data_IF_854494990827
#
_entry.id   IF_854494990827
#
_cell.length_a   1.000
_cell.length_b   1.000
_cell.length_c   1.000
_cell.angle_alpha   90.00
_cell.angle_beta   90.00
_cell.angle_gamma   90.00
#
_symmetry.space_group_name_H-M   'P 1'
#
loop_
_entity.id
_entity.type
_entity.pdbx_description
1 polymer ?
#
# COMPACT_ATOMS: atom_id res chain seq x y z
N UNK A 1 39.45 33.15 10.80
CA UNK A 1 38.63 31.93 10.76
C UNK A 1 37.74 31.95 9.34
N UNK A 2 38.08 32.51 7.97
CA UNK A 2 37.59 32.01 7.07
C UNK A 2 38.22 31.22 5.80
N UNK A 3 39.38 30.76 6.01
CA UNK A 3 40.40 29.88 5.24
C UNK A 3 39.72 28.15 5.16
N UNK A 4 39.17 27.66 6.62
CA UNK A 4 39.51 26.51 6.90
C UNK A 4 38.09 25.69 6.08
N UNK A 5 37.12 26.30 6.24
CA UNK A 5 35.86 26.60 5.82
C UNK A 5 35.46 26.44 4.70
N UNK A 6 36.52 27.54 3.69
CA UNK A 6 36.62 27.20 2.51
C UNK A 6 37.48 25.48 1.76
N UNK A 7 38.28 25.46 2.58
CA UNK A 7 39.43 23.98 2.22
C UNK A 7 38.33 23.19 2.14
N UNK A 8 37.36 23.32 3.33
CA UNK A 8 36.15 21.62 3.31
C UNK A 8 35.30 21.84 2.34
N UNK A 9 34.80 22.60 1.80
CA UNK A 9 33.90 23.18 0.81
C UNK A 9 34.69 22.79 -0.67
N UNK A 10 35.72 23.46 -0.68
CA UNK A 10 36.82 23.26 -2.06
C UNK A 10 36.81 21.79 -1.90
N UNK A 11 37.09 21.06 -0.99
CA UNK A 11 37.33 19.15 -0.87
C UNK A 11 36.02 18.37 -1.39
N UNK A 12 34.88 19.11 -0.63
CA UNK A 12 33.90 18.30 -1.13
C UNK A 12 33.16 18.63 -2.36
N UNK A 13 33.72 20.03 -2.95
CA UNK A 13 33.54 20.38 -4.42
C UNK A 13 34.23 19.25 -5.52
N UNK A 14 35.41 19.33 -4.93
CA UNK A 14 36.64 18.45 -5.66
C UNK A 14 35.98 16.67 -5.89
N UNK A 15 35.43 16.41 -4.63
CA UNK A 15 34.80 14.64 -4.70
C UNK A 15 33.27 14.43 -5.36
N UNK A 16 32.85 15.33 -5.48
CA UNK A 16 31.57 15.54 -6.16
C UNK A 16 31.87 15.60 -7.80
N UNK A 17 33.17 16.75 -7.82
CA UNK A 17 33.27 16.54 -9.55
C UNK A 17 33.71 15.51 -10.62
N UNK A 18 34.83 14.39 -9.23
CA UNK A 18 35.62 13.58 -10.19
C UNK A 18 34.93 11.95 -10.49
N UNK A 19 33.52 12.15 -9.58
CA UNK A 19 32.63 10.87 -9.73
C UNK A 19 31.67 11.06 -10.62
N UNK A 20 31.11 12.63 -11.08
CA UNK A 20 29.94 13.07 -12.15
C UNK A 20 29.08 12.26 -12.71
N UNK A 21 30.21 11.51 -13.85
CA UNK A 21 29.38 10.84 -14.68
C UNK A 21 28.67 9.61 -14.51
N UNK A 22 29.62 8.75 -13.83
CA UNK A 22 29.00 7.85 -13.62
C UNK A 22 27.98 7.50 -11.92
N UNK A 23 28.07 8.41 -11.43
CA UNK A 23 27.11 8.38 -10.08
C UNK A 23 26.07 9.30 -10.78
N UNK A 24 25.63 10.38 -11.61
CA UNK A 24 24.70 10.72 -12.11
C UNK A 24 23.74 9.62 -12.95
N UNK A 25 24.54 8.98 -13.59
CA UNK A 25 23.72 7.76 -14.30
C UNK A 25 23.11 7.05 -13.19
N UNK A 26 24.04 6.70 -12.65
CA UNK A 26 23.21 5.37 -11.23
C UNK A 26 22.08 5.71 -10.41
N UNK A 27 22.31 7.52 -10.35
CA UNK A 27 21.28 8.14 -9.97
C UNK A 27 20.35 8.09 -10.23
N UNK A 28 19.93 8.44 -11.64
CA UNK A 28 19.03 8.51 -12.56
C UNK A 28 18.51 7.32 -13.40
N UNK A 29 19.26 6.44 -13.08
CA UNK A 29 18.67 4.68 -13.06
C UNK A 29 18.35 3.98 -12.21
N UNK A 30 18.45 4.62 -11.03
CA UNK A 30 17.70 4.27 -9.47
C UNK A 30 16.21 4.93 -9.49
N UNK A 31 16.64 6.49 -9.31
CA UNK A 31 15.10 7.37 -9.44
C UNK A 31 13.89 6.47 -10.22
N UNK A 32 14.71 7.00 -11.70
CA UNK A 32 13.74 6.18 -13.20
C UNK A 32 13.04 4.77 -12.93
N UNK A 33 14.18 3.78 -12.50
CA UNK A 33 12.71 2.52 -11.97
C UNK A 33 12.23 2.48 -10.73
N UNK A 34 12.31 3.54 -10.13
CA UNK A 34 11.26 3.30 -8.76
C UNK A 34 10.54 3.88 -9.00
N UNK A 35 10.24 5.57 -10.10
CA UNK A 35 9.13 6.26 -10.43
C UNK A 35 8.16 4.74 -11.74
N UNK A 36 9.05 3.95 -12.53
CA UNK A 36 8.37 3.24 -13.11
C UNK A 36 7.64 2.13 -12.49
N UNK A 37 8.18 1.83 -11.36
CA UNK A 37 7.73 1.11 -10.17
C UNK A 37 5.96 1.43 -9.51
N UNK A 38 6.55 2.70 -9.02
CA UNK A 38 5.81 3.59 -8.56
C UNK A 38 4.03 4.20 -10.02
N UNK A 39 4.63 4.19 -10.74
CA UNK A 39 3.53 4.34 -11.80
C UNK A 39 3.09 3.05 -12.38
N UNK A 40 3.26 1.95 -12.66
CA UNK A 40 2.89 0.88 -12.50
C UNK A 40 1.80 0.44 -11.63
N UNK A 41 2.74 -0.12 -10.21
CA UNK A 41 1.23 -0.11 -9.10
C UNK A 41 0.42 0.77 -8.87
N UNK A 42 0.46 1.82 -9.14
CA UNK A 42 -0.28 3.24 -9.19
C UNK A 42 -1.34 3.33 -10.15
N UNK A 43 -1.15 2.57 -11.37
CA UNK A 43 -2.16 2.42 -12.75
C UNK A 43 -2.87 0.99 -12.10
N UNK A 44 -2.41 -0.08 -11.50
CA UNK A 44 -2.59 -1.01 -11.19
C UNK A 44 -4.14 -1.05 -10.50
N UNK A 45 -3.10 -0.28 -9.11
CA UNK A 45 -3.78 0.09 -7.88
C UNK A 45 -5.19 1.04 -8.18
N UNK A 46 -5.19 2.04 -8.95
CA UNK A 46 -6.16 3.08 -9.77
C UNK A 46 -7.16 2.09 -10.35
N UNK A 47 -6.76 1.19 -11.37
CA UNK A 47 -7.69 0.12 -11.99
C UNK A 47 -8.39 -0.66 -10.92
N UNK A 48 -7.78 -1.03 -9.81
CA UNK A 48 -8.17 -2.19 -9.17
C UNK A 48 -9.57 -1.57 -8.28
N UNK A 49 -8.74 -0.29 -7.89
CA UNK A 49 -10.39 0.54 -7.03
C UNK A 49 -11.61 1.09 -7.81
N UNK A 50 -11.32 1.40 -9.41
CA UNK A 50 -12.41 1.61 -10.13
C UNK A 50 -12.80 0.59 -10.13
N UNK A 51 -12.48 -0.99 -10.14
CA UNK A 51 -12.91 -1.75 -10.50
C UNK A 51 -14.07 -2.32 -9.27
N UNK A 52 -13.51 -2.15 -8.08
CA UNK A 52 -14.03 -2.70 -6.52
C UNK A 52 -15.57 -1.50 -6.88
N UNK A 53 -15.42 -0.51 -7.09
CA UNK A 53 -16.20 0.87 -7.03
C UNK A 53 -17.51 0.20 -8.02
N UNK A 54 -16.79 -0.04 -9.33
CA UNK A 54 -18.20 -0.33 -10.26
C UNK A 54 -18.81 -1.74 -9.93
N UNK A 55 -17.88 -2.96 -9.14
CA UNK A 55 -18.32 -4.37 -8.83
C UNK A 55 -19.52 -3.65 -7.44
N UNK A 56 -19.43 -3.02 -6.54
CA UNK A 56 -20.35 -2.47 -5.42
C UNK A 56 -21.48 -1.56 -6.12
N UNK A 57 -21.32 -0.92 -6.90
CA UNK A 57 -22.51 -0.27 -8.09
C UNK A 57 -22.99 -1.08 -8.60
N UNK A 58 -22.53 -2.40 -9.17
CA UNK A 58 -23.98 -3.46 -9.74
C UNK A 58 -24.37 -4.28 -8.93
N UNK A 59 -23.34 -4.61 -7.64
CA UNK A 59 -24.19 -5.61 -6.74
C UNK A 59 -25.43 -4.76 -6.23
N UNK A 60 -25.14 -3.51 -5.76
CA UNK A 60 -26.15 -2.28 -5.64
C UNK A 60 -27.81 -2.00 -6.23
N UNK A 61 -27.04 -2.53 -7.79
CA UNK A 61 -27.94 -2.01 -8.90
C UNK A 61 -28.86 -3.66 -8.93
N UNK A 62 -28.35 -4.68 -8.52
CA UNK A 62 -29.23 -5.97 -8.54
C UNK A 62 -30.20 -6.37 -7.59
N UNK A 63 -29.96 -5.86 -6.52
CA UNK A 63 -30.11 -5.64 -5.46
C UNK A 63 -31.60 -4.75 -5.36
N UNK A 64 -31.43 -3.59 -6.09
CA UNK A 64 -32.36 -2.45 -6.63
C UNK A 64 -33.69 -3.07 -6.89
N UNK A 65 -33.27 -3.95 -8.43
CA UNK A 65 -33.97 -4.24 -9.25
C UNK A 65 -34.90 -5.51 -8.80
N UNK A 66 -34.08 -6.33 -7.91
CA UNK A 66 -34.73 -7.00 -7.13
C UNK A 66 -35.71 -7.02 -5.95
N UNK A 67 -35.77 -5.54 -5.49
CA UNK A 67 -36.49 -4.84 -4.69
C UNK A 67 -37.07 -3.70 -5.04
N UNK A 68 -37.67 -3.47 -6.15
CA UNK A 68 -38.58 -2.94 -7.34
C UNK A 68 -37.83 -1.07 -6.78
N UNK A 69 -36.65 -1.19 -6.70
CA UNK A 69 -36.61 -0.09 -5.56
C UNK A 69 -35.55 0.63 -6.19
N UNK A 70 -35.47 1.81 -6.90
CA UNK A 70 -34.04 2.66 -6.81
C UNK A 70 -33.24 3.08 -5.90
N UNK A 71 -33.20 2.71 -4.93
CA UNK A 71 -32.45 3.39 -3.54
C UNK A 71 -31.72 2.26 -2.72
N UNK A 72 -33.19 1.20 -2.53
CA UNK A 72 -32.43 0.36 -1.55
C UNK A 72 -31.68 -0.10 -1.22
N UNK A 73 -30.96 -0.92 -2.54
CA UNK A 73 -29.61 -1.91 -2.54
C UNK A 73 -28.57 -1.05 -2.16
N UNK A 74 -28.12 0.29 -2.43
CA UNK A 74 -27.53 1.23 -2.01
C UNK A 74 -27.27 1.38 -0.12
N UNK A 75 -28.51 1.75 0.05
CA UNK A 75 -28.86 1.81 1.40
C UNK A 75 -28.30 0.28 2.69
N UNK A 76 -28.79 -0.66 1.78
CA UNK A 76 -28.48 -2.56 2.24
C UNK A 76 -27.00 -2.34 2.01
N UNK A 77 -26.19 -2.22 0.99
CA UNK A 77 -24.48 -2.36 1.05
C UNK A 77 -23.97 -0.89 1.71
N UNK A 78 -24.46 0.22 1.96
CA UNK A 78 -23.91 0.80 2.86
C UNK A 78 -24.45 0.29 4.58
N UNK A 79 -25.29 0.06 4.64
CA UNK A 79 -25.55 -0.77 6.49
C UNK A 79 -24.74 -1.96 6.74
N UNK A 80 -24.59 -2.52 5.14
CA UNK A 80 -23.44 -3.74 5.59
C UNK A 80 -22.44 -3.03 6.03
N UNK A 81 -21.28 -2.48 5.43
CA UNK A 81 -20.22 -1.60 5.27
C UNK A 81 -20.33 -0.67 6.72
N UNK A 82 -20.90 -0.12 7.13
CA UNK A 82 -21.52 0.08 8.88
C UNK A 82 -20.99 -0.71 9.47
N UNK A 83 -21.95 -1.95 9.68
CA UNK A 83 -21.95 -3.14 10.25
C UNK A 83 -20.24 -3.40 10.35
N UNK A 84 -19.80 -3.91 9.26
CA UNK A 84 -18.52 -3.56 8.83
C UNK A 84 -17.80 -3.26 10.60
N UNK A 85 -17.35 -2.02 9.85
CA UNK A 85 -16.89 -1.41 10.64
C UNK A 85 -17.33 -1.11 12.12
N UNK A 86 -18.47 -1.15 12.53
CA UNK A 86 -18.96 -1.41 14.06
C UNK A 86 -18.05 -2.35 14.70
N UNK A 87 -18.20 -3.52 13.85
CA UNK A 87 -17.96 -4.81 14.26
C UNK A 87 -16.01 -5.18 14.66
N UNK A 88 -15.42 -4.29 13.57
CA UNK A 88 -13.86 -4.59 13.89
C UNK A 88 -13.37 -2.68 14.53
N UNK A 89 -14.20 -1.62 15.09
CA UNK A 89 -13.85 -1.17 16.67
C UNK A 89 -14.15 -1.75 17.35
N UNK A 90 -15.92 -2.49 17.89
CA UNK A 90 -15.66 -3.27 18.78
C UNK A 90 -14.41 -4.46 19.10
N UNK A 91 -14.19 -4.86 17.88
CA UNK A 91 -12.73 -5.88 18.06
C UNK A 91 -11.57 -4.97 18.59
N UNK A 92 -11.33 -4.40 17.76
CA UNK A 92 -10.35 -3.46 18.09
C UNK A 92 -10.61 -2.99 19.66
N UNK A 93 -11.40 -2.62 20.40
CA UNK A 93 -11.76 -1.95 21.78
C UNK A 93 -11.77 -3.20 22.68
N UNK A 94 -12.05 -4.80 22.13
CA UNK A 94 -11.84 -5.22 22.88
C UNK A 94 -10.35 -6.11 23.00
N UNK A 95 -9.44 -5.65 22.55
CA UNK A 95 -8.16 -6.15 22.27
C UNK A 95 -7.86 -7.55 21.69
N UNK A 96 -9.15 -8.13 21.48
CA UNK A 96 -8.92 -9.65 20.47
C UNK A 96 -8.46 -9.51 18.93
N UNK A 97 -8.56 -8.74 18.58
CA UNK A 97 -8.18 -7.62 17.23
C UNK A 97 -6.39 -8.44 17.08
N UNK A 98 -5.90 -7.67 17.95
CA UNK A 98 -4.63 -7.59 18.46
C UNK A 98 -3.95 -8.97 18.36
N UNK A 99 -4.50 -9.83 19.32
CA UNK A 99 -4.43 -11.38 19.55
C UNK A 99 -4.51 -11.76 18.46
N UNK A 100 -5.42 -12.19 17.58
CA UNK A 100 -5.84 -12.64 16.25
C UNK A 100 -5.04 -12.99 15.68
N UNK A 101 -4.81 -10.99 15.06
CA UNK A 101 -3.18 -10.73 14.20
C UNK A 101 -2.09 -11.73 14.50
N UNK A 102 -1.57 -11.73 15.89
CA UNK A 102 -0.40 -12.01 16.48
C UNK A 102 -0.39 -13.56 16.11
N UNK A 103 -1.31 -14.70 16.44
CA UNK A 103 -1.48 -15.75 16.21
C UNK A 103 -1.77 -16.04 14.69
N UNK A 104 -2.24 -15.56 13.94
CA UNK A 104 -2.31 -15.51 12.83
C UNK A 104 -0.90 -15.27 11.90
N UNK A 105 0.01 -13.96 12.12
CA UNK A 105 1.49 -14.16 11.76
C UNK A 105 2.26 -15.41 12.30
N UNK A 106 2.19 -15.49 13.51
CA UNK A 106 3.11 -16.92 13.73
C UNK A 106 2.33 -18.43 13.59
N UNK A 107 1.24 -18.06 12.82
CA UNK A 107 0.59 -19.77 12.40
C UNK A 107 1.35 -19.39 10.84
N UNK A 108 0.83 -18.36 10.12
CA UNK A 108 1.82 -18.11 8.42
C UNK A 108 3.18 -18.15 8.87
N UNK A 109 4.32 -18.13 9.52
CA UNK A 109 5.35 -17.93 9.84
C UNK A 109 5.68 -19.50 10.04
N UNK A 110 4.98 -20.54 11.35
CA UNK A 110 5.00 -21.74 11.10
C UNK A 110 4.82 -22.54 9.81
N UNK A 111 3.89 -22.44 9.49
CA UNK A 111 3.44 -22.86 8.17
C UNK A 111 4.97 -22.92 6.91
N UNK A 112 5.11 -21.58 6.96
CA UNK A 112 6.38 -20.80 5.89
C UNK A 112 7.85 -22.15 6.30
N UNK A 113 7.78 -22.03 7.25
CA UNK A 113 9.18 -22.88 7.77
C UNK A 113 8.75 -24.76 7.86
N UNK A 114 7.50 -25.24 7.92
CA UNK A 114 7.52 -26.69 7.50
C UNK A 114 7.13 -26.88 5.94
N UNK A 115 7.26 -25.39 5.60
CA UNK A 115 6.89 -26.23 3.91
C UNK A 115 8.69 -25.82 3.00
N UNK A 116 9.46 -24.93 3.85
CA UNK A 116 10.96 -24.54 3.60
C UNK A 116 11.39 -25.93 4.32
N UNK A 117 11.07 -26.98 5.38
CA UNK A 117 11.61 -28.16 5.51
C UNK A 117 12.03 -29.05 4.84
N UNK A 118 10.12 -29.27 4.86
CA UNK A 118 9.87 -30.02 3.36
C UNK A 118 10.04 -30.23 2.34
N UNK A 119 10.80 -29.32 1.89
CA UNK A 119 11.50 -29.30 0.39
C UNK A 119 12.64 -29.48 0.26
#
# INVERSE_FOLDING_TARGET
>A
MASSAKKVIDNIVEFIEIKTEQIKLRIIARVARMLSGVIAVSMIGLFAMFFIFFLSFAFAEMINHGLDSTYLGYLIIAGAYLLIIILVLLLVKSRKLQRWIEVAIVKMEEARYEQERNN
#
